data_IF_912033571557
#
_entry.id   IF_912033571557
#
_cell.length_a   1.000
_cell.length_b   1.000
_cell.length_c   1.000
_cell.angle_alpha   90.00
_cell.angle_beta   90.00
_cell.angle_gamma   90.00
#
_symmetry.space_group_name_H-M   'P 1'
#
loop_
_entity.id
_entity.type
_entity.pdbx_description
1 polymer ?
#
# COMPACT_ATOMS: atom_id res chain seq x y z
N UNK A 1 39.99 -15.37 14.60
CA UNK A 1 38.60 -16.47 14.30
C UNK A 1 37.56 -15.47 14.04
N UNK A 2 37.51 -14.48 13.06
CA UNK A 2 36.68 -13.37 13.05
C UNK A 2 35.89 -13.20 11.61
N UNK A 3 36.09 -14.31 10.88
CA UNK A 3 35.09 -13.98 9.27
C UNK A 3 33.77 -14.48 9.49
N UNK A 4 33.64 -14.69 10.08
CA UNK A 4 32.00 -15.61 9.87
C UNK A 4 30.65 -14.79 10.42
N UNK A 5 31.07 -14.07 11.26
CA UNK A 5 30.35 -13.26 12.13
C UNK A 5 29.46 -11.96 11.30
N UNK A 6 30.41 -11.91 10.42
CA UNK A 6 30.27 -10.84 9.32
C UNK A 6 29.39 -11.08 8.26
N UNK A 7 29.58 -12.54 7.88
CA UNK A 7 28.81 -12.83 6.97
C UNK A 7 27.21 -13.03 7.29
N UNK A 8 27.22 -13.81 8.30
CA UNK A 8 25.88 -13.59 8.79
C UNK A 8 24.75 -12.51 8.99
N UNK A 9 25.66 -11.64 9.71
CA UNK A 9 24.93 -9.91 9.99
C UNK A 9 24.60 -10.12 8.46
N UNK A 10 25.62 -9.89 7.42
CA UNK A 10 25.68 -9.12 6.15
C UNK A 10 23.84 -9.97 5.40
N UNK A 11 24.32 -11.40 4.97
CA UNK A 11 22.86 -12.44 4.92
C UNK A 11 21.72 -12.28 6.01
N UNK A 12 21.50 -11.69 7.11
CA UNK A 12 20.49 -11.55 7.94
C UNK A 12 20.41 -9.50 7.27
N UNK A 13 20.77 -9.03 6.81
CA UNK A 13 20.33 -7.55 6.86
C UNK A 13 20.01 -7.75 5.51
N UNK A 14 20.71 -8.47 4.24
CA UNK A 14 20.36 -8.75 2.92
C UNK A 14 18.84 -9.64 2.85
N UNK A 15 18.69 -10.54 3.99
CA UNK A 15 17.11 -11.19 4.20
C UNK A 15 15.89 -10.09 5.00
N UNK A 16 16.40 -9.42 5.87
CA UNK A 16 15.71 -8.48 6.15
C UNK A 16 15.36 -7.04 5.18
N UNK A 17 15.81 -6.53 4.73
CA UNK A 17 15.90 -5.76 3.48
C UNK A 17 15.07 -6.84 2.53
N UNK A 18 15.11 -7.52 2.09
CA UNK A 18 14.43 -8.12 0.69
C UNK A 18 13.08 -8.76 1.72
N UNK A 19 12.90 -9.11 2.76
CA UNK A 19 11.31 -8.83 3.30
C UNK A 19 11.20 -7.50 3.80
N UNK A 20 11.56 -6.13 3.84
CA UNK A 20 11.68 -5.43 3.82
C UNK A 20 10.78 -4.19 2.67
N UNK A 21 11.33 -4.76 1.80
CA UNK A 21 10.87 -4.45 0.02
C UNK A 21 9.55 -5.20 0.32
N UNK A 22 9.56 -6.57 0.37
CA UNK A 22 7.80 -7.76 0.16
C UNK A 22 6.84 -7.15 1.51
N UNK A 23 7.16 -6.86 2.81
CA UNK A 23 7.14 -6.55 3.66
C UNK A 23 5.84 -5.24 3.66
N UNK A 24 6.98 -3.74 2.98
CA UNK A 24 6.26 -3.31 2.82
C UNK A 24 5.04 -3.40 1.83
N UNK A 25 4.65 -4.13 0.85
CA UNK A 25 3.77 -4.88 -0.04
C UNK A 25 2.49 -5.03 0.42
N UNK A 26 1.92 -5.88 1.42
CA UNK A 26 0.74 -6.30 1.99
C UNK A 26 0.21 -5.20 2.70
N UNK A 27 0.74 -4.57 3.32
CA UNK A 27 -0.01 -3.65 4.28
C UNK A 27 -0.49 -2.43 2.80
N UNK A 28 0.23 -2.21 2.35
CA UNK A 28 0.19 -1.36 1.01
C UNK A 28 -0.78 -2.01 0.34
N UNK A 29 -0.64 -3.51 0.12
CA UNK A 29 -1.97 -3.26 -1.11
C UNK A 29 -3.03 -3.69 0.00
N UNK A 30 -3.13 -3.63 1.21
CA UNK A 30 -4.78 -3.61 1.97
C UNK A 30 -4.85 -2.17 2.18
N UNK A 31 -4.05 -1.51 2.50
CA UNK A 31 -4.30 -0.26 2.24
C UNK A 31 -4.81 0.45 1.18
N UNK A 32 -4.24 0.41 -0.08
CA UNK A 32 -5.19 0.59 -0.95
C UNK A 32 -6.31 0.09 -1.48
N UNK A 33 -6.69 -1.08 -1.51
CA UNK A 33 -7.86 -1.65 -1.17
C UNK A 33 -9.00 -1.05 -0.19
N UNK A 34 -8.36 -0.76 0.60
CA UNK A 34 -9.43 -0.36 2.20
C UNK A 34 -9.94 1.09 1.45
N UNK A 35 -8.86 2.22 0.95
CA UNK A 35 -8.89 3.49 0.23
C UNK A 35 -9.91 3.41 -0.76
N UNK A 36 -9.61 2.42 -1.59
CA UNK A 36 -10.16 2.67 -3.18
C UNK A 36 -12.42 2.04 -2.72
N UNK A 37 -12.02 0.98 -1.73
CA UNK A 37 -13.56 0.74 -1.11
C UNK A 37 -14.09 1.57 -0.33
N UNK A 38 -13.46 2.53 0.50
CA UNK A 38 -13.87 3.75 1.28
C UNK A 38 -14.20 4.84 0.24
N UNK A 39 -13.51 5.12 -0.98
CA UNK A 39 -13.59 6.60 -2.00
C UNK A 39 -14.67 5.81 -2.65
N UNK A 40 -15.18 4.72 -3.09
CA UNK A 40 -16.27 4.06 -4.40
C UNK A 40 -17.54 4.34 -3.19
N UNK A 41 -17.65 3.98 -2.04
CA UNK A 41 -18.66 4.15 -1.22
C UNK A 41 -19.93 5.66 -1.06
N UNK A 42 -19.11 6.56 -1.89
CA UNK A 42 -20.26 7.88 -1.92
C UNK A 42 -20.79 8.19 -0.61
N UNK A 43 -20.57 7.89 0.74
CA UNK A 43 -21.68 8.17 1.69
C UNK A 43 -21.18 9.27 2.37
N UNK A 44 -22.51 10.10 2.97
CA UNK A 44 -22.61 11.23 3.67
C UNK A 44 -22.07 10.48 5.33
N UNK A 45 -21.47 12.09 5.76
CA UNK A 45 -20.43 11.31 7.08
C UNK A 45 -21.16 10.72 7.95
N UNK A 46 -22.14 10.62 8.42
CA UNK A 46 -22.67 9.77 9.05
C UNK A 46 -23.19 7.77 9.11
N UNK A 47 -23.21 8.30 7.63
CA UNK A 47 -23.01 6.95 7.31
C UNK A 47 -21.39 5.86 7.02
N UNK A 48 -20.25 7.07 6.78
CA UNK A 48 -19.17 6.54 6.84
C UNK A 48 -18.65 5.20 8.13
N UNK A 49 -19.16 5.12 9.20
CA UNK A 49 -18.84 4.35 9.89
C UNK A 49 -19.16 2.67 9.52
N UNK A 50 -20.81 2.79 9.04
CA UNK A 50 -20.84 1.12 8.47
C UNK A 50 -19.32 0.51 7.13
N UNK A 51 -19.50 2.05 6.23
CA UNK A 51 -18.60 1.82 5.50
C UNK A 51 -16.93 1.33 5.46
N UNK A 52 -16.45 1.77 6.43
CA UNK A 52 -15.52 1.64 6.92
C UNK A 52 -15.37 0.45 7.54
N UNK A 53 -16.38 -0.45 8.62
CA UNK A 53 -16.43 -1.98 9.16
C UNK A 53 -16.58 -2.66 7.48
N UNK A 54 -17.68 -2.02 6.72
CA UNK A 54 -17.78 -3.25 5.76
C UNK A 54 -16.15 -3.50 4.98
N UNK A 55 -15.65 -2.11 4.38
CA UNK A 55 -14.19 -2.00 3.52
C UNK A 55 -12.86 -2.93 4.48
N UNK A 56 -12.97 -2.88 6.25
CA UNK A 56 -12.40 -3.88 6.51
C UNK A 56 -12.31 -4.98 6.04
N UNK A 57 -13.42 -5.58 6.34
CA UNK A 57 -13.89 -7.28 5.67
C UNK A 57 -14.01 -7.47 4.92
N UNK A 58 -14.30 -6.74 3.47
CA UNK A 58 -14.14 -6.81 2.05
C UNK A 58 -12.73 -6.93 1.66
N UNK A 59 -12.05 -6.27 2.08
CA UNK A 59 -10.55 -6.19 1.29
C UNK A 59 -9.75 -7.56 1.52
N UNK A 60 -9.92 -8.39 0.68
CA UNK A 60 -9.15 -9.65 0.58
C UNK A 60 -9.43 -9.92 -1.33
N UNK A 61 -8.22 -10.15 -1.93
CA UNK A 61 -7.67 -9.85 -3.38
C UNK A 61 -8.75 -11.09 -3.69
N UNK A 62 -9.33 -11.37 -4.86
CA UNK A 62 -9.98 -12.59 -5.01
C UNK A 62 -8.84 -12.81 -6.35
N UNK A 63 -8.19 -12.61 -6.67
CA UNK A 63 -6.79 -12.45 -8.20
C UNK A 63 -5.34 -11.71 -8.28
N UNK A 64 -4.75 -12.79 -8.57
CA UNK A 64 -3.30 -11.95 -8.66
C UNK A 64 -3.09 -10.93 -9.45
N UNK A 65 -4.07 -10.35 -10.08
CA UNK A 65 -4.45 -8.55 -10.73
C UNK A 65 -5.01 -8.11 -9.88
N UNK A 66 -6.04 -8.87 -9.07
CA UNK A 66 -6.58 -7.68 -7.73
C UNK A 66 -5.35 -7.32 -6.65
N UNK A 67 -4.75 -8.33 -6.35
CA UNK A 67 -3.55 -8.35 -5.41
C UNK A 67 -2.56 -7.19 -6.03
N UNK A 68 -2.10 -7.00 -7.06
CA UNK A 68 -0.90 -6.11 -7.68
C UNK A 68 -1.97 -4.79 -7.77
N UNK A 69 -3.02 -4.61 -8.78
CA UNK A 69 -3.53 -3.43 -8.49
C UNK A 69 -3.97 -2.56 -7.11
N UNK A 70 -4.34 -3.25 -6.04
CA UNK A 70 -4.34 -2.75 -4.78
C UNK A 70 -2.92 -2.61 -4.08
N UNK A 71 -1.67 -2.95 -4.60
CA UNK A 71 -0.28 -2.32 -3.95
C UNK A 71 -0.40 -1.52 -4.76
N UNK A 72 -0.43 -1.55 -6.02
CA UNK A 72 0.01 -0.03 -6.81
C UNK A 72 -0.93 1.01 -5.85
N UNK A 73 -1.97 1.49 -5.79
CA UNK A 73 -3.21 1.77 -5.11
C UNK A 73 -2.37 2.53 -3.42
N UNK A 74 -1.74 1.58 -2.86
CA UNK A 74 -0.98 1.16 -1.23
C UNK A 74 0.18 1.93 -1.57
N UNK A 75 1.21 1.86 -3.04
CA UNK A 75 2.48 2.25 -2.97
C UNK A 75 2.38 3.92 -3.32
N UNK A 76 1.06 3.70 -4.07
CA UNK A 76 0.94 5.61 -4.70
C UNK A 76 0.74 6.34 -3.74
N UNK A 77 -0.26 5.80 -2.61
CA UNK A 77 -0.48 6.91 -1.27
C UNK A 77 0.82 7.01 -0.46
N UNK A 78 1.51 5.91 -0.52
CA UNK A 78 2.30 6.05 0.39
C UNK A 78 3.78 7.57 0.09
N UNK A 79 3.60 7.42 -1.61
CA UNK A 79 4.35 8.49 -1.97
C UNK A 79 3.88 9.70 -1.88
N UNK A 80 2.74 9.62 -2.03
CA UNK A 80 1.46 11.20 -2.23
C UNK A 80 1.19 10.78 -1.00
N UNK A 81 1.58 11.49 0.30
CA UNK A 81 1.35 11.78 1.44
C UNK A 81 0.30 12.86 1.21
N UNK A 82 -1.29 12.43 2.32
CA UNK A 82 -2.06 13.18 2.04
C UNK A 82 -2.05 15.14 2.69
N UNK A 83 -0.93 15.58 2.69
CA UNK A 83 -0.58 16.59 2.75
C UNK A 83 -1.30 18.07 2.02
N UNK A 84 -1.80 17.50 1.08
CA UNK A 84 -2.63 18.36 -0.17
C UNK A 84 -4.59 17.64 -0.07
N UNK A 85 -5.21 18.43 0.78
CA UNK A 85 -6.73 18.50 0.34
C UNK A 85 -7.03 19.27 -0.75
N UNK A 86 -6.38 19.15 -1.56
CA UNK A 86 -6.11 19.49 -3.25
C UNK A 86 -6.26 18.31 -3.90
N UNK A 87 -7.76 17.60 -4.16
CA UNK A 87 -7.79 16.42 -5.06
C UNK A 87 -7.35 16.51 -6.61
N UNK A 88 -6.82 17.91 -7.17
CA UNK A 88 -5.83 17.77 -8.46
C UNK A 88 -4.60 17.89 -8.53
N UNK A 89 -4.41 17.93 -7.41
CA UNK A 89 -3.02 17.64 -6.90
C UNK A 89 -2.64 16.51 -6.82
N UNK A 90 -3.76 15.79 -5.88
CA UNK A 90 -3.53 14.42 -5.78
C UNK A 90 -3.73 13.59 -6.48
N UNK A 91 -4.43 13.67 -7.40
CA UNK A 91 -4.69 12.83 -8.92
C UNK A 91 -3.36 13.10 -9.57
N UNK A 92 -2.81 13.98 -9.93
CA UNK A 92 -1.29 14.40 -10.22
C UNK A 92 -0.51 13.67 -9.87
N UNK A 93 -0.05 13.81 -8.71
CA UNK A 93 0.61 12.90 -7.73
C UNK A 93 0.78 11.59 -8.33
N UNK A 94 -1.08 10.55 -8.01
CA UNK A 94 -0.58 9.52 -8.18
C UNK A 94 -0.67 9.07 -9.70
N UNK A 95 -1.27 9.66 -11.06
CA UNK A 95 -0.19 10.01 -12.21
C UNK A 95 0.84 9.88 -11.85
N UNK A 96 1.95 10.32 -11.44
CA UNK A 96 3.22 10.56 -11.45
C UNK A 96 3.70 9.03 -10.97
N UNK A 97 3.09 8.38 -9.90
CA UNK A 97 3.23 7.36 -9.33
C UNK A 97 3.39 6.38 -9.79
N UNK A 98 2.22 5.76 -10.71
CA UNK A 98 1.68 5.20 -11.41
C UNK A 98 2.69 3.91 -11.64
N UNK A 99 3.96 4.83 -12.42
CA UNK A 99 5.23 3.56 -13.22
C UNK A 99 6.44 3.52 -12.11
N UNK A 100 5.94 4.60 -10.98
CA UNK A 100 6.97 3.68 -9.85
C UNK A 100 6.76 2.67 -9.00
N UNK A 101 5.35 2.29 -9.01
CA UNK A 101 4.55 1.52 -7.77
C UNK A 101 4.06 0.28 -8.91
N UNK A 102 5.36 -0.22 -10.04
CA UNK A 102 4.70 -1.43 -10.81
C UNK A 102 5.03 -2.50 -9.73
N UNK A 103 3.88 -3.39 -9.46
CA UNK A 103 3.93 -4.57 -8.76
C UNK A 103 3.54 -6.04 -9.19
#
# INVERSE_FOLDING_TARGET
>A
MERKGGSMVAILVVVMVANCVSGQSIYACWGGCYNQCFLSSGGVQAERFPCYYLCLNSCVPRSAADYQYYCQIGCSLQLCIPASYDGAAMEECFGRCSNLCNV
#
